data_IF_132423910875
#
_entry.id   IF_132423910875
#
_cell.length_a   1.000
_cell.length_b   1.000
_cell.length_c   1.000
_cell.angle_alpha   90.00
_cell.angle_beta   90.00
_cell.angle_gamma   90.00
#
_symmetry.space_group_name_H-M   'P 1'
#
loop_
_entity.id
_entity.type
_entity.pdbx_description
1 polymer ?
#
# COMPACT_ATOMS: atom_id res chain seq x y z
N UNK A 1 -17.30 28.55 -0.45
CA UNK A 1 -18.00 27.95 0.88
C UNK A 1 -16.84 26.39 1.38
N UNK A 2 -16.19 27.18 2.13
CA UNK A 2 -15.08 26.10 2.94
C UNK A 2 -15.97 25.04 4.20
N UNK A 3 -15.65 23.87 3.61
CA UNK A 3 -16.65 22.61 4.03
C UNK A 3 -16.07 22.51 5.84
N UNK A 4 -16.75 22.12 6.43
CA UNK A 4 -15.92 22.02 7.67
C UNK A 4 -14.88 20.80 8.31
N UNK A 5 -14.80 19.81 7.29
CA UNK A 5 -14.36 18.56 7.33
C UNK A 5 -13.07 18.54 7.78
N UNK A 6 -12.08 19.57 7.96
CA UNK A 6 -10.72 19.80 8.35
C UNK A 6 -10.30 20.03 9.96
N UNK A 7 -11.27 20.17 10.99
CA UNK A 7 -10.92 20.67 11.93
C UNK A 7 -11.40 19.05 12.86
N UNK A 8 -12.01 18.34 12.32
CA UNK A 8 -12.40 16.86 12.86
C UNK A 8 -11.97 15.95 12.41
N UNK A 9 -10.54 15.96 11.25
CA UNK A 9 -9.88 14.98 10.99
C UNK A 9 -8.52 14.63 11.78
N UNK A 10 -8.67 14.00 12.72
CA UNK A 10 -7.73 13.30 13.54
C UNK A 10 -6.20 12.45 12.52
N UNK A 11 -6.85 12.04 11.56
CA UNK A 11 -5.81 11.05 11.01
C UNK A 11 -5.21 11.43 9.55
N UNK A 12 -5.45 13.29 9.33
CA UNK A 12 -4.91 13.73 8.12
C UNK A 12 -5.41 13.52 6.99
N UNK A 13 -6.06 12.95 7.19
CA UNK A 13 -7.11 12.13 5.35
C UNK A 13 -7.34 13.69 4.31
N UNK A 14 -7.92 14.71 5.35
CA UNK A 14 -8.18 15.51 3.96
C UNK A 14 -7.25 16.79 3.87
N UNK A 15 -7.05 16.92 2.18
CA UNK A 15 -5.87 17.62 1.78
C UNK A 15 -5.75 18.76 2.18
N UNK A 16 -6.74 19.52 2.81
CA UNK A 16 -6.78 20.80 3.67
C UNK A 16 -6.65 20.64 4.69
N UNK A 17 -6.23 19.67 5.80
CA UNK A 17 -5.80 19.74 6.92
C UNK A 17 -3.91 19.45 6.96
N UNK A 18 -3.48 20.71 7.97
CA UNK A 18 -2.21 21.14 7.75
C UNK A 18 -1.30 19.49 8.03
N UNK A 19 -1.99 18.56 8.63
CA UNK A 19 -1.37 17.02 9.15
C UNK A 19 -1.25 16.14 7.76
N UNK A 20 -2.07 16.35 6.48
CA UNK A 20 -1.88 16.25 5.49
C UNK A 20 -0.28 16.08 4.88
N UNK A 21 0.10 17.20 4.75
CA UNK A 21 1.62 17.34 4.36
C UNK A 21 3.02 17.04 5.74
N UNK A 22 2.67 16.64 6.53
CA UNK A 22 3.47 16.64 7.97
C UNK A 22 3.64 14.88 7.86
N UNK A 23 5.34 14.88 7.75
CA UNK A 23 5.76 13.53 6.91
C UNK A 23 5.92 12.66 8.51
N UNK A 24 5.66 13.13 9.32
CA UNK A 24 5.91 12.65 10.87
C UNK A 24 4.97 12.01 11.01
N UNK A 25 3.40 12.66 10.55
CA UNK A 25 2.05 12.30 11.02
C UNK A 25 1.61 11.33 10.02
N UNK A 26 2.33 11.11 8.96
CA UNK A 26 2.16 10.19 7.87
C UNK A 26 2.80 9.12 8.03
N UNK A 27 3.85 9.24 8.60
CA UNK A 27 4.87 7.84 8.78
C UNK A 27 4.03 7.06 10.65
N UNK A 28 3.50 7.81 10.96
CA UNK A 28 3.06 7.71 12.51
C UNK A 28 1.21 6.76 11.98
N UNK A 29 0.65 7.11 11.06
CA UNK A 29 -0.43 6.72 10.26
C UNK A 29 -0.39 5.88 9.39
N UNK A 30 0.72 5.70 8.48
CA UNK A 30 1.21 3.91 8.08
C UNK A 30 1.70 3.36 8.76
N UNK A 31 2.24 3.62 9.90
CA UNK A 31 2.97 2.17 11.30
C UNK A 31 1.10 1.88 11.78
N UNK A 32 0.57 3.23 12.05
CA UNK A 32 -1.06 2.45 12.83
C UNK A 32 -1.64 1.74 12.00
N UNK A 33 -1.66 1.96 10.43
CA UNK A 33 -2.90 1.17 9.70
C UNK A 33 -2.10 0.15 9.43
N UNK A 34 -0.71 0.15 9.34
CA UNK A 34 -0.05 -1.83 9.09
C UNK A 34 -0.12 -2.34 9.59
N UNK A 35 -0.46 -2.01 11.41
CA UNK A 35 -0.25 -2.93 12.51
C UNK A 35 -1.82 -3.39 12.35
N UNK A 36 -2.63 -2.69 11.93
CA UNK A 36 -4.12 -3.20 12.15
C UNK A 36 -4.22 -4.28 10.99
N UNK A 37 -3.85 -3.89 9.88
CA UNK A 37 -4.07 -4.41 8.73
C UNK A 37 -2.77 -5.86 8.64
N UNK A 38 -1.75 -5.95 9.57
CA UNK A 38 -1.20 -7.17 10.00
C UNK A 38 -2.14 -7.85 10.91
N UNK A 39 -2.66 -7.44 12.33
CA UNK A 39 -3.43 -8.09 13.13
C UNK A 39 -4.49 -8.48 12.12
N UNK A 40 -5.34 -8.19 10.60
CA UNK A 40 -6.52 -8.89 10.21
C UNK A 40 -6.20 -9.77 9.19
N UNK A 41 -5.23 -9.11 8.46
CA UNK A 41 -4.63 -9.99 6.75
C UNK A 41 -5.99 -10.11 6.16
N UNK A 42 -7.22 -9.98 6.51
CA UNK A 42 -8.80 -10.40 5.52
C UNK A 42 -8.01 -9.88 4.12
N UNK A 43 -7.10 -8.85 3.52
CA UNK A 43 -7.02 -8.51 2.43
C UNK A 43 -5.76 -9.13 1.65
N UNK A 44 -5.18 -9.99 2.24
CA UNK A 44 -3.97 -10.40 1.89
C UNK A 44 -4.19 -10.89 0.48
N UNK A 45 -4.77 -11.10 -0.22
CA UNK A 45 -4.93 -11.80 -1.53
C UNK A 45 -5.59 -10.80 -2.78
N UNK A 46 -5.80 -9.61 -2.36
CA UNK A 46 -6.96 -8.22 -3.18
C UNK A 46 -5.93 -8.23 -4.01
N UNK A 47 -4.48 -7.46 -3.60
CA UNK A 47 -3.53 -6.91 -4.30
C UNK A 47 -2.16 -6.87 -4.11
N UNK A 48 -1.38 -6.77 -4.94
CA UNK A 48 0.72 -6.56 -4.69
C UNK A 48 1.06 -6.06 -3.46
N UNK A 49 0.11 -4.82 -3.01
CA UNK A 49 0.20 -4.02 -1.85
C UNK A 49 0.89 -4.42 -0.53
N UNK A 50 -0.81 -5.59 -0.20
CA UNK A 50 -0.71 -5.96 0.70
C UNK A 50 -0.27 -7.76 1.10
N UNK A 51 0.57 -8.07 -0.50
CA UNK A 51 1.32 -9.21 -0.30
C UNK A 51 2.13 -9.11 -0.40
N UNK A 52 3.34 -7.68 -0.49
CA UNK A 52 4.36 -7.33 -0.21
C UNK A 52 4.30 -6.50 1.42
N UNK A 53 3.81 -6.09 2.12
CA UNK A 53 3.46 -5.63 3.18
C UNK A 53 3.73 -6.57 4.05
N UNK A 54 2.38 -7.88 3.90
CA UNK A 54 2.35 -9.52 4.80
C UNK A 54 3.88 -10.09 4.71
N UNK A 55 3.93 -9.92 3.56
CA UNK A 55 5.70 -10.86 3.45
C UNK A 55 6.95 -10.20 4.00
N UNK A 56 6.78 -9.14 4.13
CA UNK A 56 7.82 -7.87 4.46
C UNK A 56 7.66 -8.17 5.92
N UNK A 57 6.82 -7.97 6.57
CA UNK A 57 5.90 -8.24 7.82
C UNK A 57 6.62 -9.61 8.37
N UNK A 58 6.08 -10.89 7.88
CA UNK A 58 6.40 -11.76 7.99
C UNK A 58 7.96 -12.74 8.32
N UNK A 59 8.70 -11.80 7.11
CA UNK A 59 10.19 -12.24 6.89
C UNK A 59 11.17 -11.31 8.06
N UNK A 60 10.35 -10.28 8.47
CA UNK A 60 11.07 -9.25 10.23
C UNK A 60 10.76 -9.77 11.09
N UNK A 61 9.73 -10.75 11.25
CA UNK A 61 9.07 -11.17 12.75
C UNK A 61 10.37 -12.61 13.22
N UNK A 62 10.67 -12.24 14.24
CA UNK A 62 11.76 -12.78 14.68
C UNK A 62 11.48 -14.59 15.49
N UNK A 63 10.03 -14.34 15.43
CA UNK A 63 9.73 -15.89 15.65
C UNK A 63 8.97 -16.51 14.89
N UNK A 64 9.13 -16.19 13.50
CA UNK A 64 8.99 -17.25 12.57
C UNK A 64 9.33 -18.11 12.15
N UNK A 65 10.59 -18.44 12.48
CA UNK A 65 11.39 -19.90 11.84
C UNK A 65 11.54 -20.72 13.74
N UNK A 66 10.74 -19.98 14.44
CA UNK A 66 10.38 -20.77 15.51
C UNK A 66 9.30 -21.61 15.27
N UNK A 67 8.15 -20.76 14.38
CA UNK A 67 6.86 -21.36 14.50
C UNK A 67 6.98 -21.83 13.22
N UNK A 68 7.94 -22.22 11.92
CA UNK A 68 7.97 -22.95 10.68
C UNK A 68 9.03 -24.14 11.19
N UNK A 69 9.33 -24.31 12.36
CA UNK A 69 9.96 -25.46 12.75
C UNK A 69 9.20 -26.29 13.31
N UNK A 70 7.30 -26.19 13.55
CA UNK A 70 6.81 -27.00 14.13
C UNK A 70 5.99 -27.73 13.13
N UNK A 71 6.32 -28.37 12.57
CA UNK A 71 5.66 -29.13 11.25
C UNK A 71 4.46 -29.89 12.06
N UNK A 72 3.29 -30.02 11.60
CA UNK A 72 2.17 -30.29 12.16
C UNK A 72 1.98 -31.59 11.01
N UNK A 73 3.07 -32.41 11.75
CA UNK A 73 2.63 -34.13 10.84
C UNK A 73 1.37 -34.25 11.66
N UNK A 74 0.60 -34.61 10.72
CA UNK A 74 -0.98 -35.47 11.40
C UNK A 74 -1.77 -35.03 12.24
N UNK A 75 -2.64 -33.78 11.48
CA UNK A 75 -3.77 -33.83 11.89
C UNK A 75 -4.52 -33.83 13.58
N UNK A 76 -3.49 -33.83 14.63
CA UNK A 76 -3.77 -34.29 16.05
C UNK A 76 -4.23 -32.81 16.70
N UNK A 77 -5.29 -32.61 17.15
CA UNK A 77 -5.59 -31.72 18.23
C UNK A 77 -4.87 -31.85 18.72
N UNK A 78 -4.34 -30.71 19.74
CA UNK A 78 -3.36 -31.09 20.48
C UNK A 78 -3.76 -30.72 21.83
N UNK A 79 -4.36 -31.74 22.96
CA UNK A 79 -5.26 -31.76 24.35
C UNK A 79 -4.53 -30.00 25.14
N UNK A 80 -5.69 -29.16 25.18
CA UNK A 80 -5.61 -28.02 25.88
C UNK A 80 -4.48 -28.08 27.14
N UNK A 81 -4.03 -28.61 27.67
CA UNK A 81 -3.15 -29.04 28.83
C UNK A 81 -1.75 -28.93 28.36
N UNK A 82 -1.77 -29.19 26.76
CA UNK A 82 -0.34 -28.74 26.06
C UNK A 82 -0.21 -27.41 25.73
N UNK A 83 -1.55 -26.80 25.14
CA UNK A 83 -1.06 -25.16 25.21
C UNK A 83 -0.82 -24.86 26.40
N UNK A 84 -1.42 -24.73 27.09
CA UNK A 84 -0.99 -23.88 28.16
C UNK A 84 0.34 -24.15 28.87
N UNK A 85 1.01 -24.94 28.59
CA UNK A 85 2.03 -24.95 28.77
C UNK A 85 3.35 -24.73 28.02
N UNK A 86 2.67 -24.48 26.62
CA UNK A 86 3.65 -23.61 25.61
C UNK A 86 3.36 -22.13 25.93
N UNK A 87 2.37 -21.55 26.36
CA UNK A 87 1.95 -20.70 26.59
C UNK A 87 2.97 -19.80 27.44
N UNK A 88 3.43 -20.67 28.78
CA UNK A 88 4.46 -20.10 29.85
C UNK A 88 6.01 -19.62 28.73
N UNK A 89 6.25 -20.46 27.85
CA UNK A 89 7.30 -20.40 27.53
C UNK A 89 7.57 -19.21 26.22
N UNK A 90 6.21 -18.65 25.82
CA UNK A 90 6.59 -17.49 24.73
C UNK A 90 6.48 -16.42 25.79
N UNK A 91 7.62 -16.19 25.77
CA UNK A 91 7.95 -14.78 26.09
C UNK A 91 7.63 -13.81 24.20
N UNK A 92 7.39 -13.21 24.61
CA UNK A 92 6.23 -12.53 23.44
C UNK A 92 7.62 -11.56 23.90
N UNK A 93 8.10 -11.54 22.58
CA UNK A 93 9.24 -10.58 22.30
C UNK A 93 8.53 -8.91 21.99
N UNK A 94 8.62 -7.89 22.72
CA UNK A 94 8.01 -6.85 22.68
C UNK A 94 7.94 -6.07 21.40
N UNK A 95 8.95 -6.82 20.23
CA UNK A 95 8.92 -6.00 18.89
C UNK A 95 8.12 -6.34 17.86
N UNK A 96 7.51 -5.13 17.89
CA UNK A 96 6.27 -5.64 16.65
C UNK A 96 6.92 -5.25 15.14
N UNK A 97 6.62 -6.23 14.76
CA UNK A 97 7.80 -6.36 13.04
C UNK A 97 7.45 -5.59 12.18
N UNK A 98 6.14 -5.15 12.25
CA UNK A 98 5.62 -3.58 11.65
C UNK A 98 6.81 -2.08 11.71
N UNK A 99 7.31 -2.17 13.16
CA UNK A 99 7.96 -1.05 13.60
C UNK A 99 9.60 -1.31 12.29
N UNK A 100 9.86 -2.44 12.42
CA UNK A 100 11.18 -2.92 11.45
C UNK A 100 11.13 -2.54 10.18
N UNK A 101 9.72 -2.46 9.78
CA UNK A 101 9.96 -1.80 8.14
C UNK A 101 10.24 -1.13 7.75
N UNK A 102 11.49 -0.89 6.65
CA UNK A 102 12.02 0.30 6.30
C UNK A 102 11.50 0.83 5.33
N UNK A 103 12.14 2.14 5.08
CA UNK A 103 11.28 3.41 4.07
C UNK A 103 11.39 2.67 2.61
N UNK A 104 11.80 2.24 2.25
CA UNK A 104 12.00 1.38 1.02
C UNK A 104 10.64 0.54 1.26
N UNK A 105 10.01 -0.34 2.43
CA UNK A 105 9.67 -1.40 1.83
C UNK A 105 7.74 -0.71 1.87
N UNK A 106 7.83 0.48 2.87
CA UNK A 106 6.74 1.37 2.58
C UNK A 106 6.54 1.77 1.81
N UNK A 107 7.67 2.51 1.14
CA UNK A 107 7.45 2.82 -0.28
C UNK A 107 6.95 1.71 -1.30
N UNK A 108 7.58 1.11 -1.04
CA UNK A 108 7.01 -0.35 -2.16
C UNK A 108 5.70 -0.72 -1.92
N UNK A 109 5.43 -0.72 -0.55
CA UNK A 109 3.55 -1.43 -0.13
C UNK A 109 3.19 -0.02 -0.90
N UNK A 110 3.38 1.67 -1.10
CA UNK A 110 2.42 2.09 -1.20
C UNK A 110 2.39 2.24 -2.76
N UNK A 111 3.77 2.47 -3.80
CA UNK A 111 3.98 2.23 -4.68
C UNK A 111 2.66 1.40 -5.75
N UNK A 112 2.74 0.15 -5.16
CA UNK A 112 2.13 -1.12 -5.46
C UNK A 112 0.51 -0.98 -5.12
N UNK A 113 0.14 0.10 -4.50
CA UNK A 113 -1.53 0.73 -4.33
C UNK A 113 -2.06 0.88 -5.91
N UNK A 114 -2.78 0.32 -6.34
CA UNK A 114 -3.78 0.71 -7.54
C UNK A 114 -4.59 1.79 -7.28
N UNK A 115 -4.90 2.42 -6.21
CA UNK A 115 -6.50 3.12 -5.80
C UNK A 115 -7.58 2.18 -6.09
N UNK A 116 -7.72 1.00 -6.81
CA UNK A 116 -8.73 0.70 -7.31
C UNK A 116 -10.17 0.52 -5.54
N UNK A 117 -9.50 0.84 -4.63
CA UNK A 117 -10.77 0.70 -3.28
C UNK A 117 -11.79 -0.65 -3.21
N UNK A 118 -11.08 -1.75 -3.01
CA UNK A 118 -11.50 -2.57 -3.61
C UNK A 118 -11.59 -3.58 -2.18
N UNK A 119 -10.48 -2.76 -0.85
CA UNK A 119 -10.21 -3.22 0.10
C UNK A 119 -11.15 -2.51 1.38
N UNK A 120 -11.61 -1.37 0.89
CA UNK A 120 -12.11 -0.19 1.91
C UNK A 120 -13.45 -0.73 1.57
N UNK A 121 -14.56 -1.69 1.11
CA UNK A 121 -15.95 -2.20 1.58
C UNK A 121 -15.34 -3.72 2.22
N UNK A 122 -14.34 -3.98 1.98
CA UNK A 122 -13.88 -5.66 2.47
C UNK A 122 -13.52 -5.33 3.92
N UNK A 123 -13.22 -4.01 4.75
CA UNK A 123 -12.44 -4.07 5.69
C UNK A 123 -13.59 -3.62 6.74
N UNK A 124 -12.93 -4.16 8.02
CA UNK A 124 -14.34 -4.09 8.63
C UNK A 124 -14.01 -3.08 9.79
N UNK A 125 -12.61 -2.46 9.83
CA UNK A 125 -12.31 -1.43 10.45
C UNK A 125 -12.11 -0.05 9.81
N UNK A 126 -13.58 0.20 8.84
CA UNK A 126 -13.25 1.48 8.20
C UNK A 126 -14.83 2.29 8.72
N UNK A 127 -14.53 3.46 8.88
CA UNK A 127 -15.74 4.64 9.46
C UNK A 127 -16.64 3.87 9.59
N UNK A 128 -17.65 3.92 10.46
CA UNK A 128 -17.03 4.87 11.91
C UNK A 128 -16.42 3.60 12.59
N UNK A 129 -16.28 3.02 12.56
CA UNK A 129 -15.42 1.85 13.32
C UNK A 129 -14.31 2.96 13.81
N UNK A 130 -13.86 2.66 15.21
CA UNK A 130 -12.73 4.06 16.46
C UNK A 130 -11.44 3.70 15.65
N UNK A 131 -10.94 2.56 14.93
CA UNK A 131 -9.52 2.72 14.37
C UNK A 131 -10.06 3.31 12.71
N UNK A 132 -10.83 3.94 12.23
CA UNK A 132 -11.44 4.39 11.26
C UNK A 132 -10.41 3.97 9.95
N UNK A 133 -9.97 3.18 9.40
CA UNK A 133 -9.04 2.45 8.93
C UNK A 133 -9.41 2.99 7.44
N UNK A 134 -8.60 3.56 6.81
CA UNK A 134 -9.01 4.13 5.26
C UNK A 134 -7.64 3.79 4.17
N UNK A 135 -7.35 2.54 4.52
CA UNK A 135 -6.14 2.28 3.77
C UNK A 135 -6.01 2.86 2.30
N UNK A 136 -7.01 3.10 1.32
CA UNK A 136 -7.11 4.04 -0.03
C UNK A 136 -6.51 4.90 0.07
N UNK A 137 -7.28 5.84 0.60
CA UNK A 137 -7.04 7.28 1.14
C UNK A 137 -5.26 7.35 1.85
N UNK A 138 -5.00 6.88 2.58
CA UNK A 138 -3.61 6.52 3.11
C UNK A 138 -2.70 6.58 1.84
N UNK A 139 -3.14 5.24 0.98
CA UNK A 139 -1.39 5.15 0.44
C UNK A 139 -1.90 6.33 -1.07
N UNK A 140 -3.35 6.94 -0.88
CA UNK A 140 -3.10 8.40 -2.07
C UNK A 140 -2.25 8.58 -1.45
N UNK A 141 -2.57 9.52 -0.23
CA UNK A 141 -2.04 10.53 0.98
C UNK A 141 0.00 10.83 0.46
N UNK A 142 0.21 8.88 1.11
CA UNK A 142 1.79 8.74 0.84
C UNK A 142 2.24 9.35 -0.54
N UNK A 143 1.52 9.05 -1.86
CA UNK A 143 1.87 9.39 -2.98
C UNK A 143 2.03 10.47 -3.32
N UNK A 144 0.83 11.40 -2.41
CA UNK A 144 0.62 12.75 -2.75
C UNK A 144 2.19 13.56 -2.09
N UNK A 145 2.58 13.48 -0.59
CA UNK A 145 3.43 13.85 -0.55
C UNK A 145 4.78 13.03 -0.32
N UNK A 146 5.15 12.20 -0.99
CA UNK A 146 5.94 11.98 -2.24
C UNK A 146 6.39 12.50 -3.44
N UNK A 147 5.67 12.84 -3.96
CA UNK A 147 5.41 13.50 -5.14
C UNK A 147 5.28 14.81 -4.89
N UNK A 148 5.16 15.53 -3.74
CA UNK A 148 5.93 17.10 -3.37
C UNK A 148 7.06 17.37 -3.01
N UNK A 149 7.79 15.75 -2.46
CA UNK A 149 9.18 15.96 -1.92
C UNK A 149 10.31 15.53 -3.23
N UNK A 150 9.72 14.29 -3.87
CA UNK A 150 10.51 13.83 -4.70
C UNK A 150 10.60 14.31 -6.06
N UNK A 151 9.29 15.44 -6.08
CA UNK A 151 8.70 15.55 -7.67
C UNK A 151 8.30 14.51 -8.20
N UNK A 152 7.47 14.85 -9.31
CA UNK A 152 7.06 14.03 -10.56
C UNK A 152 7.73 13.39 -11.51
N UNK A 153 8.02 12.10 -11.97
CA UNK A 153 8.86 12.05 -13.19
C UNK A 153 8.92 12.18 -14.17
N UNK A 154 9.14 12.67 -15.62
CA UNK A 154 8.71 13.52 -16.76
C UNK A 154 8.13 12.54 -17.76
N UNK A 155 8.31 11.28 -17.19
CA UNK A 155 7.49 10.20 -17.57
C UNK A 155 5.99 9.72 -17.42
N UNK A 156 5.84 9.97 -15.59
CA UNK A 156 4.45 10.11 -15.56
C UNK A 156 3.76 11.59 -15.52
N UNK A 157 4.54 12.60 -15.47
CA UNK A 157 4.12 14.02 -15.77
C UNK A 157 3.35 14.01 -17.42
N UNK A 158 4.00 13.31 -18.35
CA UNK A 158 3.59 13.41 -19.90
C UNK A 158 2.45 11.86 -19.72
N UNK A 159 2.18 11.09 -19.11
CA UNK A 159 0.89 9.87 -19.25
C UNK A 159 0.00 10.53 -18.54
N UNK A 160 0.37 11.64 -17.21
CA UNK A 160 -0.53 11.88 -16.68
C UNK A 160 -1.34 13.48 -17.38
N UNK A 161 -0.54 13.97 -18.19
CA UNK A 161 -1.47 15.11 -18.81
C UNK A 161 -1.91 14.88 -20.51
N UNK A 162 -3.39 13.63 -19.68
CA UNK A 162 -4.40 13.11 -20.55
C UNK A 162 -4.39 14.04 -21.44
N UNK A 163 -5.02 15.44 -21.10
CA UNK A 163 -5.59 16.22 -22.07
C UNK A 163 -5.15 17.11 -23.06
N UNK A 164 -3.49 17.26 -22.60
CA UNK A 164 -3.45 17.54 -23.75
C UNK A 164 -2.61 16.61 -25.16
N UNK A 165 -1.74 15.67 -24.25
CA UNK A 165 -1.73 14.17 -25.36
C UNK A 165 -2.61 13.48 -26.40
N UNK A 166 -4.19 13.83 -25.44
CA UNK A 166 -5.41 12.89 -26.23
C UNK A 166 -5.72 14.06 -27.02
N UNK A 167 -5.59 15.74 -26.94
CA UNK A 167 -5.52 16.70 -27.70
C UNK A 167 -4.82 17.04 -29.01
N UNK A 168 -3.52 16.52 -28.67
CA UNK A 168 -2.31 16.52 -29.69
C UNK A 168 -2.64 15.39 -30.88
N UNK A 169 -2.73 14.05 -30.29
CA UNK A 169 -2.59 12.74 -30.78
C UNK A 169 -4.31 12.66 -31.59
N UNK A 170 -5.16 13.35 -31.16
CA UNK A 170 -6.16 13.04 -32.04
C UNK A 170 -6.26 13.99 -33.48
N UNK A 171 -5.76 15.37 -33.02
CA UNK A 171 -5.57 16.24 -34.20
C UNK A 171 -4.53 15.48 -35.52
N UNK A 172 -3.70 14.45 -34.82
CA UNK A 172 -2.64 13.89 -35.99
C UNK A 172 -3.11 12.19 -35.66
N UNK A 173 -4.25 12.03 -35.48
CA UNK A 173 -4.86 9.98 -35.59
C UNK A 173 -4.42 9.39 -36.58
N UNK A 174 -4.53 9.63 -37.94
CA UNK A 174 -4.16 8.49 -38.42
C UNK A 174 -2.37 8.36 -38.73
N UNK A 175 -1.46 9.29 -38.47
CA UNK A 175 -0.17 9.02 -38.32
C UNK A 175 0.37 8.64 -36.88
N UNK A 176 -0.93 8.91 -35.76
CA UNK A 176 -0.70 8.54 -34.43
C UNK A 176 -0.61 6.63 -34.61
N UNK A 177 -1.82 6.51 -35.05
CA UNK A 177 -2.22 5.01 -35.00
C UNK A 177 -1.10 4.62 -36.25
N UNK A 178 -0.83 4.91 -37.01
CA UNK A 178 0.21 3.85 -38.13
C UNK A 178 1.78 4.15 -37.09
N UNK A 179 2.12 4.88 -36.68
CA UNK A 179 3.35 4.83 -35.11
C UNK A 179 3.32 3.81 -34.52
N UNK A 180 1.80 4.06 -33.81
CA UNK A 180 1.55 3.00 -32.67
C UNK A 180 1.38 1.56 -33.08
N UNK A 181 1.31 1.19 -34.52
CA UNK A 181 1.08 -0.27 -35.43
C UNK A 181 2.61 -0.45 -35.62
N UNK A 182 3.32 0.00 -35.97
CA UNK A 182 5.38 0.04 -35.94
C UNK A 182 5.35 -0.76 -34.61
N UNK A 183 5.90 -1.86 -34.99
CA UNK A 183 6.64 -3.06 -33.69
C UNK A 183 8.23 -2.10 -33.08
N UNK A 184 8.89 -1.46 -34.51
CA UNK A 184 9.74 -0.58 -33.61
C UNK A 184 9.66 0.05 -32.70
N UNK A 185 8.71 1.27 -33.26
CA UNK A 185 8.03 2.34 -31.95
C UNK A 185 7.37 1.59 -31.13
N UNK A 186 6.64 0.61 -31.01
CA UNK A 186 5.75 0.03 -29.90
C UNK A 186 7.42 -0.94 -28.70
N UNK A 187 8.14 -1.09 -29.42
CA UNK A 187 9.58 -1.47 -28.66
C UNK A 187 10.06 -0.34 -27.82
N UNK A 188 10.18 1.20 -29.05
CA UNK A 188 10.95 1.67 -28.33
C UNK A 188 9.91 2.77 -27.08
N UNK A 189 8.65 2.74 -26.99
CA UNK A 189 7.90 2.88 -26.30
C UNK A 189 7.80 2.54 -25.14
N UNK A 190 8.04 0.27 -25.26
CA UNK A 190 8.10 -0.03 -23.99
C UNK A 190 9.34 0.31 -22.94
N UNK A 191 10.62 0.80 -24.01
CA UNK A 191 11.52 0.65 -23.24
C UNK A 191 11.88 2.03 -22.66
N UNK A 192 11.27 3.07 -23.31
CA UNK A 192 11.26 4.70 -22.41
C UNK A 192 10.30 5.11 -21.89
N UNK A 193 9.04 4.43 -22.03
CA UNK A 193 8.29 5.06 -21.26
C UNK A 193 7.52 3.78 -20.37
N UNK A 194 7.71 2.32 -20.96
CA UNK A 194 7.44 1.46 -20.22
C UNK A 194 5.50 1.49 -20.73
N UNK A 195 5.05 1.80 -21.60
CA UNK A 195 3.74 1.30 -22.02
C UNK A 195 4.62 -0.09 -22.58
N UNK A 196 3.33 -1.24 -22.00
CA UNK A 196 3.33 -2.85 -22.58
C UNK A 196 3.11 -2.83 -23.72
N UNK A 197 3.64 -3.77 -24.62
CA UNK A 197 3.26 -4.18 -25.73
C UNK A 197 1.75 -4.86 -26.05
#
# INVERSE_FOLDING_TARGET
MKLPIAENDPHGMAYDNPRFHDRAHLESELHRVFEICNGCRLCFNLCPSFDVLFRRVDALDPHREEAEGKHIEGGRIVEEHEAASLLEHVTVSTENPVALLGDDDKKRVVELCYECKLCFPKCPYVPPHEFAVDFPKLMLRAKMVGAGEEGIALRERFLGATDLVGGVMTRIAPLANAAAHNAFNRMLMEKTIGIAR
#
